data_IF_830914773153
#
_entry.id   IF_830914773153
#
_cell.length_a   1.000
_cell.length_b   1.000
_cell.length_c   1.000
_cell.angle_alpha   90.00
_cell.angle_beta   90.00
_cell.angle_gamma   90.00
#
_symmetry.space_group_name_H-M   'P 1'
#
loop_
_entity.id
_entity.type
_entity.pdbx_description
1 polymer ?
#
# COMPACT_ATOMS: atom_id res chain seq x y z
N UNK A 1 -13.48 -3.27 20.03
CA UNK A 1 -13.49 -2.05 19.65
C UNK A 1 -11.79 -1.57 19.68
N UNK A 2 -11.74 -1.24 18.29
CA UNK A 2 -10.04 -0.25 18.64
C UNK A 2 -10.26 1.01 19.25
N UNK A 3 -11.40 1.47 19.14
CA UNK A 3 -11.53 2.60 20.29
C UNK A 3 -10.87 3.04 21.62
N UNK A 4 -10.51 1.45 22.23
CA UNK A 4 -10.16 1.61 23.31
C UNK A 4 -8.71 1.73 23.87
N UNK A 5 -8.69 3.25 23.84
CA UNK A 5 -7.16 3.33 24.35
C UNK A 5 -5.89 3.42 25.33
N UNK A 6 -6.37 2.29 25.85
CA UNK A 6 -5.72 1.25 26.77
C UNK A 6 -4.99 0.14 25.72
N UNK A 7 -5.39 0.42 24.28
CA UNK A 7 -4.71 -1.13 23.89
C UNK A 7 -3.25 -0.44 23.20
N UNK A 8 -1.93 -1.28 23.54
CA UNK A 8 -0.57 -0.54 23.34
C UNK A 8 -0.23 -1.20 22.04
N UNK A 9 0.16 -0.71 20.78
CA UNK A 9 0.29 -0.31 19.35
C UNK A 9 1.56 -0.24 19.69
N UNK A 10 2.00 -1.26 18.44
CA UNK A 10 3.78 -1.44 18.27
C UNK A 10 3.54 -1.71 16.72
N UNK A 11 4.65 -0.78 16.21
CA UNK A 11 4.24 -0.20 14.39
C UNK A 11 5.63 -0.82 14.60
N UNK A 12 5.77 -1.60 13.52
CA UNK A 12 7.41 -2.30 12.81
C UNK A 12 7.66 -1.89 11.56
N UNK A 13 8.34 -0.85 11.23
CA UNK A 13 9.08 -0.24 10.25
C UNK A 13 8.27 1.05 10.76
N UNK A 14 9.47 2.61 10.74
CA UNK A 14 8.92 3.31 11.03
C UNK A 14 9.34 4.39 9.55
N UNK A 15 8.79 4.03 8.40
CA UNK A 15 8.88 4.84 7.30
C UNK A 15 7.70 5.94 7.02
N UNK A 16 7.33 6.34 6.05
CA UNK A 16 6.81 6.93 5.53
C UNK A 16 5.16 6.53 6.27
N UNK A 17 4.73 4.96 5.44
CA UNK A 17 3.65 4.79 6.27
C UNK A 17 3.32 4.48 8.04
N UNK A 18 4.48 3.72 8.08
CA UNK A 18 4.16 3.64 9.55
C UNK A 18 4.81 4.86 10.45
N UNK A 19 5.57 6.40 9.96
CA UNK A 19 5.13 7.17 11.22
C UNK A 19 3.94 8.17 10.51
N UNK A 20 2.98 8.16 9.09
CA UNK A 20 1.91 8.41 8.79
C UNK A 20 0.63 7.31 9.81
N UNK A 21 0.79 6.18 10.06
CA UNK A 21 0.17 5.52 11.01
C UNK A 21 0.12 6.30 12.81
N UNK A 22 1.56 6.05 13.19
CA UNK A 22 1.54 6.48 14.73
C UNK A 22 0.89 8.44 14.62
N UNK A 23 1.08 9.24 13.35
CA UNK A 23 1.01 10.35 13.89
C UNK A 23 -0.80 10.19 13.80
N UNK A 24 -1.42 9.57 12.82
CA UNK A 24 -3.17 9.40 12.85
C UNK A 24 -3.45 9.14 13.91
N UNK A 25 -3.12 7.87 14.85
CA UNK A 25 -3.52 7.33 16.13
C UNK A 25 -3.02 7.82 17.85
N UNK A 26 -1.95 8.80 17.07
CA UNK A 26 -1.72 9.60 18.33
C UNK A 26 -2.74 10.51 18.88
N UNK A 27 -3.34 10.93 17.79
CA UNK A 27 -4.49 12.22 17.57
C UNK A 27 -5.62 11.73 18.80
N UNK A 28 -5.67 10.30 18.42
CA UNK A 28 -6.46 9.43 19.44
C UNK A 28 -6.27 9.21 21.38
N UNK A 29 -5.13 9.57 21.16
CA UNK A 29 -4.33 9.61 22.97
C UNK A 29 -3.75 7.74 23.04
N UNK A 30 -3.57 6.77 21.88
CA UNK A 30 -3.17 6.01 22.10
C UNK A 30 -1.93 5.89 22.11
N UNK A 31 -0.92 4.93 22.86
CA UNK A 31 0.06 4.76 23.26
C UNK A 31 0.67 3.92 22.31
N UNK A 32 2.32 4.42 21.60
CA UNK A 32 2.67 3.83 20.51
C UNK A 32 3.91 3.58 20.27
N UNK A 33 4.14 2.41 20.67
CA UNK A 33 5.94 1.90 20.44
C UNK A 33 6.47 1.65 19.01
N UNK A 34 6.99 1.90 18.81
CA UNK A 34 8.19 2.02 17.13
C UNK A 34 9.09 0.87 17.21
N UNK A 35 9.61 -0.12 16.22
CA UNK A 35 10.86 -0.69 16.26
C UNK A 35 11.08 -0.38 14.87
N UNK A 36 12.73 -0.23 14.51
CA UNK A 36 12.85 0.32 13.37
C UNK A 36 14.49 0.07 13.47
N UNK A 37 15.02 -0.07 12.37
CA UNK A 37 16.90 -0.20 12.54
C UNK A 37 17.52 1.33 12.33
N UNK A 38 16.87 2.16 12.09
CA UNK A 38 17.97 3.21 12.46
C UNK A 38 17.51 4.03 13.18
N UNK A 39 18.77 4.48 14.17
CA UNK A 39 18.56 5.07 15.53
C UNK A 39 17.83 6.83 15.01
N UNK A 40 18.74 7.43 14.06
CA UNK A 40 17.67 8.77 13.76
C UNK A 40 16.55 8.72 13.26
N UNK A 41 16.04 7.94 12.88
CA UNK A 41 14.24 7.33 12.52
C UNK A 41 13.62 7.87 14.18
N UNK A 42 13.93 6.91 15.36
CA UNK A 42 13.66 7.05 16.34
C UNK A 42 13.78 8.41 17.02
N UNK A 43 15.10 9.16 17.19
CA UNK A 43 15.08 10.35 17.71
C UNK A 43 14.07 11.03 17.19
N UNK A 44 13.90 11.49 15.50
CA UNK A 44 12.70 12.06 15.01
C UNK A 44 11.27 11.93 15.18
N UNK A 45 11.21 10.74 15.59
CA UNK A 45 9.89 10.55 15.88
C UNK A 45 9.47 10.77 17.56
N UNK A 46 10.37 10.48 18.30
CA UNK A 46 10.19 11.03 19.64
C UNK A 46 9.98 12.67 19.61
N UNK A 47 10.68 13.06 19.27
CA UNK A 47 10.72 14.52 18.86
C UNK A 47 9.72 15.20 18.56
N UNK A 48 9.04 14.23 18.01
CA UNK A 48 8.40 15.28 16.49
C UNK A 48 7.02 14.56 17.95
N UNK A 49 6.91 14.03 18.62
CA UNK A 49 5.58 13.03 19.19
C UNK A 49 4.88 12.13 18.39
N UNK A 50 5.50 11.28 17.47
CA UNK A 50 4.74 10.78 16.45
C UNK A 50 4.56 9.12 17.32
N UNK A 51 5.70 8.73 18.29
CA UNK A 51 5.68 7.69 19.39
C UNK A 51 6.12 8.30 20.55
N UNK A 52 5.52 7.34 21.21
CA UNK A 52 5.71 6.98 22.95
C UNK A 52 7.32 6.36 23.18
N UNK A 53 7.28 5.03 23.13
CA UNK A 53 8.77 4.05 23.07
C UNK A 53 8.97 3.88 21.37
N UNK A 54 10.25 4.26 21.53
CA UNK A 54 10.80 3.30 20.28
C UNK A 54 12.45 2.68 20.49
N UNK A 55 13.06 1.54 19.45
CA UNK A 55 13.69 0.36 19.80
C UNK A 55 14.32 0.13 18.24
N UNK A 56 15.65 -0.13 18.54
CA UNK A 56 16.23 -0.06 17.48
C UNK A 56 16.72 -1.63 17.19
N UNK A 57 16.07 -2.47 18.29
CA UNK A 57 15.93 -3.79 17.91
C UNK A 57 15.09 -4.75 18.76
N UNK A 58 14.73 -5.91 17.78
CA UNK A 58 13.23 -6.34 18.36
C UNK A 58 13.61 -7.16 19.78
N UNK A 59 12.60 -6.68 20.83
CA UNK A 59 12.09 -6.95 22.28
C UNK A 59 11.40 -7.64 22.60
N UNK A 60 11.28 -9.22 22.85
CA UNK A 60 10.47 -9.80 23.59
C UNK A 60 9.03 -9.41 24.12
N UNK A 61 9.89 -8.40 25.12
CA UNK A 61 8.82 -7.38 26.20
C UNK A 61 7.72 -6.83 25.37
N UNK A 62 8.48 -5.84 24.52
CA UNK A 62 8.06 -4.93 23.49
C UNK A 62 6.88 -5.80 22.57
N UNK A 63 7.08 -6.96 22.06
CA UNK A 63 6.41 -7.56 21.00
C UNK A 63 5.22 -8.58 21.87
N UNK A 64 5.31 -8.82 23.32
CA UNK A 64 4.49 -9.82 23.90
C UNK A 64 3.22 -9.12 24.41
N UNK A 65 3.65 -7.50 24.63
CA UNK A 65 3.31 -6.76 25.22
C UNK A 65 1.94 -5.86 24.25
N UNK A 66 1.75 -5.74 23.07
CA UNK A 66 1.19 -5.31 21.82
C UNK A 66 -0.13 -5.68 22.05
N UNK A 67 -1.15 -5.31 21.52
CA UNK A 67 -2.33 -5.25 21.27
C UNK A 67 -2.86 -5.42 19.87
N UNK A 68 -2.34 -4.85 19.46
CA UNK A 68 -1.95 -4.31 18.15
C UNK A 68 -0.63 -4.45 17.03
N UNK A 69 -0.16 -5.32 15.74
CA UNK A 69 1.06 -4.71 15.64
C UNK A 69 0.91 -4.62 14.03
N UNK A 70 1.26 -3.25 13.93
CA UNK A 70 1.08 -2.94 12.50
C UNK A 70 2.24 -2.90 11.67
N UNK A 71 2.29 -3.59 10.79
CA UNK A 71 4.03 -3.91 9.55
C UNK A 71 3.96 -2.41 8.40
N UNK A 72 4.32 -2.03 8.78
CA UNK A 72 5.16 -0.82 7.85
C UNK A 72 6.43 -1.29 6.85
N UNK A 73 6.14 -2.41 6.47
CA UNK A 73 7.85 -2.96 6.36
C UNK A 73 7.78 -4.04 4.66
N UNK A 74 8.70 -4.10 4.04
CA UNK A 74 8.60 -4.55 2.59
C UNK A 74 8.31 -5.97 2.75
N UNK A 75 7.48 -6.63 1.53
CA UNK A 75 7.00 -7.80 1.56
C UNK A 75 7.75 -8.33 2.20
N UNK A 76 8.78 -9.01 1.63
CA UNK A 76 10.06 -9.87 2.30
C UNK A 76 10.26 -9.80 3.70
N UNK A 77 10.83 -8.63 4.00
CA UNK A 77 11.29 -7.80 5.20
C UNK A 77 9.81 -8.42 6.23
N UNK A 78 8.73 -8.30 5.71
CA UNK A 78 7.49 -8.38 6.88
C UNK A 78 7.89 -10.28 6.92
N UNK A 79 7.68 -10.52 5.99
CA UNK A 79 7.73 -12.62 6.03
C UNK A 79 9.03 -12.76 7.29
N UNK A 80 10.24 -12.22 6.48
CA UNK A 80 11.36 -12.61 7.47
C UNK A 80 11.45 -12.26 9.23
N UNK A 81 10.76 -10.95 9.18
CA UNK A 81 10.48 -10.77 10.81
C UNK A 81 9.47 -11.61 11.28
N UNK A 82 8.43 -11.98 10.79
CA UNK A 82 7.20 -12.62 11.71
C UNK A 82 7.67 -14.61 11.74
N UNK A 83 8.65 -14.71 10.70
CA UNK A 83 9.16 -16.20 10.89
C UNK A 83 10.19 -15.69 12.07
N UNK A 84 10.99 -14.69 12.32
CA UNK A 84 11.75 -14.86 13.38
C UNK A 84 11.44 -14.58 15.31
N UNK A 85 10.38 -13.62 14.51
CA UNK A 85 9.78 -13.05 16.38
C UNK A 85 8.09 -13.08 16.63
N UNK A 86 7.59 -13.66 15.33
CA UNK A 86 6.21 -13.97 15.51
C UNK A 86 5.86 -14.87 16.67
N UNK A 87 6.67 -15.42 17.56
CA UNK A 87 6.59 -16.41 18.13
C UNK A 87 6.64 -15.49 19.54
N UNK A 88 6.73 -14.42 19.64
CA UNK A 88 6.55 -13.77 20.77
C UNK A 88 5.29 -12.99 21.14
N UNK A 89 4.70 -13.26 19.67
CA UNK A 89 3.24 -12.14 19.79
C UNK A 89 2.08 -13.02 20.51
N UNK A 90 1.67 -11.90 21.07
CA UNK A 90 0.61 -12.38 22.03
C UNK A 90 -0.85 -12.90 21.41
N UNK A 91 -1.08 -14.43 21.77
CA UNK A 91 -2.55 -14.93 20.88
C UNK A 91 -3.82 -13.85 20.62
N UNK A 92 -3.66 -12.71 21.73
CA UNK A 92 -5.07 -11.81 21.69
C UNK A 92 -4.55 -10.77 20.66
N UNK A 93 -3.14 -10.89 19.99
CA UNK A 93 -3.09 -9.48 19.42
C UNK A 93 -3.70 -9.55 18.07
N UNK A 94 -4.22 -8.22 17.88
CA UNK A 94 -4.16 -8.39 16.15
C UNK A 94 -2.65 -8.17 15.44
N UNK A 95 -2.76 -8.32 14.40
CA UNK A 95 -1.49 -8.15 13.60
C UNK A 95 -2.45 -7.69 11.69
N UNK A 96 -1.50 -6.57 11.71
CA UNK A 96 -1.86 -6.21 10.46
C UNK A 96 -0.67 -5.46 9.07
N UNK A 97 -0.63 -5.59 8.16
CA UNK A 97 0.23 -4.78 7.35
C UNK A 97 -0.06 -4.06 6.56
N UNK A 98 0.80 -2.90 5.61
CA UNK A 98 0.33 -2.30 5.02
C UNK A 98 1.23 -2.30 3.32
N UNK A 99 1.23 -3.62 2.88
CA UNK A 99 2.25 -4.34 2.20
C UNK A 99 1.25 -4.01 0.54
N UNK A 100 1.67 -3.70 -0.49
CA UNK A 100 0.99 -3.33 -2.01
C UNK A 100 0.54 -4.43 -2.56
N UNK A 101 0.78 -5.83 -2.27
CA UNK A 101 0.67 -6.85 -2.82
C UNK A 101 -0.11 -7.70 -1.52
N UNK A 102 -0.70 -8.99 -1.74
CA UNK A 102 -1.59 -9.88 -0.28
C UNK A 102 -1.58 -11.18 -1.02
N UNK A 103 -1.43 -11.90 -1.90
CA UNK A 103 -1.72 -13.01 -2.75
C UNK A 103 -0.44 -14.05 -1.77
N UNK A 104 0.71 -13.08 -1.88
CA UNK A 104 2.43 -13.67 -1.72
C UNK A 104 2.97 -13.27 -0.33
N UNK A 105 2.17 -12.61 0.13
CA UNK A 105 2.24 -12.30 1.85
C UNK A 105 1.52 -12.85 2.79
N UNK A 106 -0.51 -12.79 2.51
CA UNK A 106 -1.23 -13.24 3.56
C UNK A 106 -1.48 -15.00 4.18
N UNK A 107 -1.04 -15.73 2.94
CA UNK A 107 -1.20 -17.12 3.50
C UNK A 107 -0.04 -17.57 4.10
N UNK A 108 1.22 -16.77 4.06
CA UNK A 108 2.34 -17.54 4.37
C UNK A 108 2.71 -16.53 5.82
N UNK A 109 2.30 -15.39 5.62
CA UNK A 109 2.04 -14.73 7.03
C UNK A 109 1.05 -15.31 7.92
N UNK A 110 -0.55 -16.02 7.95
CA UNK A 110 -1.22 -16.43 8.40
C UNK A 110 -0.73 -18.20 9.03
N UNK A 111 -0.36 -18.64 8.18
CA UNK A 111 0.67 -20.00 8.28
C UNK A 111 1.77 -20.06 9.28
N UNK A 112 2.56 -18.78 9.75
CA UNK A 112 3.69 -18.47 10.52
C UNK A 112 3.12 -18.42 11.54
N UNK A 113 1.95 -17.62 11.70
CA UNK A 113 1.25 -17.51 12.93
C UNK A 113 -0.06 -18.12 13.55
N UNK A 114 0.48 -19.55 12.77
CA UNK A 114 -1.02 -20.66 12.54
C UNK A 114 -1.48 -21.17 14.50
N UNK A 115 -2.23 -20.63 14.88
CA UNK A 115 -2.69 -20.95 16.58
C UNK A 115 -2.07 -20.27 17.21
N UNK A 116 -1.60 -18.98 17.46
CA UNK A 116 -1.53 -17.85 17.72
C UNK A 116 -2.21 -16.53 17.57
N UNK A 117 -1.58 -15.38 17.19
CA UNK A 117 -1.75 -14.10 17.14
C UNK A 117 -2.86 -14.18 15.72
N UNK A 118 -3.89 -13.20 15.68
CA UNK A 118 -4.42 -13.12 14.29
C UNK A 118 -4.20 -12.43 13.53
N UNK A 119 -3.74 -12.67 12.05
CA UNK A 119 -3.50 -11.71 11.06
C UNK A 119 -4.18 -11.28 10.37
N UNK A 120 -4.45 -10.22 9.79
CA UNK A 120 -5.78 -9.60 8.93
C UNK A 120 -5.01 -8.54 7.92
N UNK A 121 -4.93 -8.73 6.72
CA UNK A 121 -4.04 -7.68 6.17
C UNK A 121 -4.72 -6.99 5.63
N UNK A 122 -4.11 -5.63 5.29
CA UNK A 122 -4.87 -4.56 4.89
C UNK A 122 -4.04 -3.32 3.63
N UNK A 123 -4.42 -2.58 2.83
CA UNK A 123 -3.84 -2.09 1.65
C UNK A 123 -4.11 -0.58 2.04
N UNK A 124 -3.44 0.28 2.53
CA UNK A 124 -3.60 1.86 2.37
C UNK A 124 -3.07 2.17 0.94
N UNK A 125 -4.21 2.68 0.34
CA UNK A 125 -4.00 3.36 -1.23
C UNK A 125 -3.84 4.64 -1.17
N UNK A 126 -2.87 4.58 -0.35
CA UNK A 126 -2.37 6.12 -0.14
C UNK A 126 -0.45 5.91 -0.46
N UNK A 127 0.27 6.99 -0.57
CA UNK A 127 1.55 7.19 -1.00
C UNK A 127 1.78 8.50 -1.32
N UNK A 128 3.17 8.60 -1.12
CA UNK A 128 4.00 10.00 -2.01
C UNK A 128 5.23 9.13 -2.85
N UNK A 129 5.86 9.65 -3.51
CA UNK A 129 7.03 9.24 -4.28
C UNK A 129 8.39 9.45 -3.37
N UNK A 130 8.48 9.79 -2.01
CA UNK A 130 8.74 9.86 -0.91
C UNK A 130 9.14 9.17 -0.17
N UNK A 131 10.15 9.07 0.97
CA UNK A 131 10.47 8.16 1.58
C UNK A 131 10.70 8.67 2.48
N UNK A 132 10.82 8.14 4.09
CA UNK A 132 11.57 8.28 5.61
C UNK A 132 10.16 8.66 6.30
N UNK A 133 10.45 8.77 7.37
CA UNK A 133 9.14 9.05 8.67
C UNK A 133 9.33 10.92 8.21
N UNK A 134 10.37 11.55 7.93
CA UNK A 134 10.29 12.99 8.05
C UNK A 134 9.28 13.52 7.26
N UNK A 135 8.74 13.00 6.19
CA UNK A 135 7.88 13.07 5.25
C UNK A 135 6.24 12.41 5.42
N UNK A 136 6.24 12.09 6.67
CA UNK A 136 5.26 11.06 7.24
C UNK A 136 4.26 12.32 7.39
N UNK A 137 2.76 11.78 7.06
CA UNK A 137 1.37 12.88 7.38
C UNK A 137 0.56 12.02 7.22
N UNK A 138 -0.61 12.10 8.30
CA UNK A 138 -1.47 11.72 8.07
C UNK A 138 -2.82 12.11 7.31
N UNK A 139 -2.52 13.26 6.79
CA UNK A 139 -3.15 13.55 5.83
C UNK A 139 -3.01 13.10 4.45
N UNK A 140 -1.98 11.81 4.27
CA UNK A 140 -2.35 11.33 3.24
C UNK A 140 -3.16 10.22 2.98
N UNK A 141 -4.08 9.74 4.35
CA UNK A 141 -4.95 9.34 4.02
C UNK A 141 -6.85 9.55 3.64
N UNK A 142 -6.40 10.66 3.76
CA UNK A 142 -7.56 11.95 3.46
C UNK A 142 -8.24 11.75 2.08
N UNK A 143 -8.93 11.49 1.40
CA UNK A 143 -9.39 10.57 -0.11
C UNK A 143 -9.34 9.45 -0.19
N UNK A 144 -8.16 8.97 0.50
CA UNK A 144 -7.75 7.58 -0.29
C UNK A 144 -8.67 6.42 0.34
N UNK A 145 -8.19 5.07 -0.50
CA UNK A 145 -9.39 3.94 0.16
C UNK A 145 -8.84 3.01 1.07
N UNK A 146 -8.97 2.26 1.73
CA UNK A 146 -8.37 1.57 2.57
C UNK A 146 -8.86 0.08 1.85
N UNK A 147 -8.21 -1.03 1.73
CA UNK A 147 -8.66 -2.33 1.06
C UNK A 147 -8.11 -3.13 2.47
N UNK A 148 -9.27 -3.94 2.88
CA UNK A 148 -9.27 -5.39 3.93
C UNK A 148 -9.09 -6.21 3.09
N UNK A 149 -8.46 -7.00 3.21
CA UNK A 149 -8.35 -8.62 2.56
C UNK A 149 -8.12 -9.76 3.51
N UNK A 150 -9.51 -10.27 4.11
CA UNK A 150 -9.72 -10.95 4.75
C UNK A 150 -9.59 -12.61 4.07
N UNK A 151 -9.16 -13.65 4.87
CA UNK A 151 -8.62 -15.13 4.64
C UNK A 151 -10.33 -15.61 5.37
N UNK A 152 -10.69 -16.98 4.95
CA UNK A 152 -11.58 -17.64 5.70
C UNK A 152 -11.31 -17.96 7.09
N UNK A 153 -9.56 -17.73 7.56
CA UNK A 153 -9.47 -17.79 8.73
C UNK A 153 -9.60 -16.46 9.85
N UNK A 154 -9.89 -15.78 9.06
CA UNK A 154 -10.16 -14.42 9.48
C UNK A 154 -11.33 -14.18 10.64
N UNK A 155 -11.71 -13.94 11.37
CA UNK A 155 -12.65 -13.63 12.46
C UNK A 155 -13.42 -12.46 11.98
N UNK A 156 -14.91 -12.58 11.96
CA UNK A 156 -15.52 -11.55 11.80
C UNK A 156 -14.99 -10.26 12.86
N UNK A 157 -14.59 -10.23 13.89
CA UNK A 157 -13.82 -9.14 14.85
C UNK A 157 -13.18 -8.28 14.26
N UNK A 158 -11.93 -9.52 13.86
CA UNK A 158 -10.88 -8.77 13.39
C UNK A 158 -11.04 -8.13 12.23
N UNK A 159 -11.88 -8.76 11.46
CA UNK A 159 -12.24 -7.67 10.12
C UNK A 159 -12.90 -6.28 10.39
N UNK A 160 -13.46 -6.37 11.39
CA UNK A 160 -14.35 -5.02 11.67
C UNK A 160 -13.58 -4.07 12.51
N UNK A 161 -12.52 -4.43 13.48
CA UNK A 161 -11.42 -3.80 13.81
C UNK A 161 -10.22 -3.65 12.99
N UNK A 162 -9.97 -4.11 11.88
CA UNK A 162 -9.38 -3.44 10.66
C UNK A 162 -9.92 -2.79 10.19
N UNK A 163 -11.51 -2.59 9.76
CA UNK A 163 -11.90 -1.65 8.95
C UNK A 163 -12.21 -0.32 10.00
N UNK A 164 -12.37 -0.85 11.13
CA UNK A 164 -12.44 0.09 12.19
C UNK A 164 -11.05 1.46 11.86
N UNK A 165 -10.19 0.34 12.33
CA UNK A 165 -8.79 0.94 12.11
C UNK A 165 -8.57 2.06 10.61
N UNK A 166 -8.70 1.73 9.09
CA UNK A 166 -9.15 2.32 7.88
C UNK A 166 -9.55 3.74 8.45
N UNK A 167 -10.90 3.79 9.27
CA UNK A 167 -11.84 5.02 9.65
C UNK A 167 -11.50 5.55 10.67
N UNK A 168 -10.65 5.05 11.24
CA UNK A 168 -9.82 5.89 12.51
C UNK A 168 -8.48 7.04 12.08
N UNK A 169 -7.92 6.13 10.75
CA UNK A 169 -7.06 6.90 9.81
C UNK A 169 -7.61 7.62 9.05
N UNK A 170 -8.80 7.75 9.42
CA UNK A 170 -9.20 9.29 8.57
C UNK A 170 -9.24 8.59 6.71
N UNK A 171 -9.52 7.32 6.32
CA UNK A 171 -9.78 6.74 4.91
C UNK A 171 -10.94 7.30 4.00
N UNK A 172 -11.71 7.77 3.82
CA UNK A 172 -13.12 8.15 2.75
C UNK A 172 -13.45 7.01 2.58
N UNK A 173 -12.75 6.11 1.74
CA UNK A 173 -13.82 4.49 1.65
C UNK A 173 -12.98 3.44 2.52
N UNK A 174 -13.25 2.24 2.83
CA UNK A 174 -13.24 1.02 3.40
C UNK A 174 -13.71 0.09 2.97
N UNK A 175 -13.02 -0.74 1.67
CA UNK A 175 -13.46 -1.83 1.02
C UNK A 175 -13.05 -2.88 1.75
N UNK A 176 -13.54 -4.41 1.38
CA UNK A 176 -13.55 -5.76 1.79
C UNK A 176 -13.68 -6.46 0.86
N UNK A 177 -12.28 -7.30 0.25
CA UNK A 177 -11.83 -8.27 -1.08
C UNK A 177 -11.15 -9.46 -0.76
N UNK A 178 -11.19 -10.46 -1.68
CA UNK A 178 -10.20 -11.17 -1.15
C UNK A 178 -8.57 -10.94 -1.53
N UNK A 179 -7.39 -11.41 -1.07
CA UNK A 179 -6.14 -11.17 -1.74
C UNK A 179 -6.23 -11.75 -2.89
N UNK A 180 -7.02 -12.16 -3.59
CA UNK A 180 -6.99 -12.65 -5.21
C UNK A 180 -7.18 -11.63 -6.10
N UNK A 181 -8.89 -11.04 -5.55
CA UNK A 181 -9.76 -10.18 -5.94
C UNK A 181 -8.43 -8.82 -5.74
N UNK A 182 -8.16 -8.29 -4.46
CA UNK A 182 -7.40 -7.39 -4.65
C UNK A 182 -5.50 -7.04 -5.55
N UNK A 183 -5.20 -8.33 -6.13
CA UNK A 183 -3.67 -8.39 -6.30
C UNK A 183 -4.28 -8.42 -7.92
N UNK A 184 -5.31 -8.90 -8.51
CA UNK A 184 -6.33 -8.36 -10.02
C UNK A 184 -6.48 -6.93 -9.95
N UNK A 185 -6.74 -6.32 -8.80
CA UNK A 185 -7.31 -4.79 -9.28
C UNK A 185 -5.82 -4.23 -9.12
N UNK A 186 -5.14 -4.60 -8.36
CA UNK A 186 -3.98 -3.48 -8.01
C UNK A 186 -2.90 -3.78 -9.01
N UNK A 187 -2.84 -4.95 -9.66
CA UNK A 187 -2.12 -4.98 -11.05
C UNK A 187 -3.03 -4.21 -12.00
N UNK A 188 -4.02 -3.55 -12.34
CA UNK A 188 -4.62 -2.97 -13.24
C UNK A 188 -4.64 -1.05 -12.30
N UNK A 189 -5.12 -0.98 -11.46
CA UNK A 189 -5.39 0.03 -11.59
C UNK A 189 -3.64 1.40 -10.34
N UNK A 190 -3.00 0.33 -10.23
CA UNK A 190 -1.62 0.57 -9.72
C UNK A 190 -0.37 0.23 -10.76
N UNK A 191 -0.61 -0.83 -10.96
CA UNK A 191 1.10 -1.82 -11.57
C UNK A 191 0.95 -1.44 -12.42
N UNK A 192 0.10 -1.82 -13.45
CA UNK A 192 -0.07 -1.92 -14.76
C UNK A 192 0.03 0.36 -15.38
N UNK A 193 -0.19 1.23 -14.43
CA UNK A 193 -0.08 2.46 -14.08
C UNK A 193 1.31 2.89 -14.27
N UNK A 194 2.13 2.12 -13.39
CA UNK A 194 3.61 2.17 -13.24
C UNK A 194 4.37 2.01 -14.39
N UNK A 195 4.28 0.56 -14.86
CA UNK A 195 4.61 0.34 -15.82
C UNK A 195 4.20 0.73 -17.31
N UNK A 196 3.22 1.34 -17.54
CA UNK A 196 3.18 2.65 -18.49
C UNK A 196 3.73 4.12 -18.40
N UNK A 197 4.26 4.71 -17.49
CA UNK A 197 4.75 5.70 -17.06
C UNK A 197 6.37 5.32 -17.11
N UNK A 198 7.12 4.48 -16.67
CA UNK A 198 8.21 3.53 -16.79
C UNK A 198 8.13 3.54 -18.40
N UNK A 199 7.50 3.25 -19.13
CA UNK A 199 7.98 2.45 -20.53
C UNK A 199 7.88 3.68 -20.93
N UNK A 200 6.68 4.49 -20.81
CA UNK A 200 6.56 6.01 -21.91
C UNK A 200 8.33 6.82 -21.65
N UNK A 201 8.55 6.94 -20.26
CA UNK A 201 9.55 7.79 -20.03
C UNK A 201 11.17 6.74 -20.72
N UNK A 202 11.18 5.80 -20.90
CA UNK A 202 12.07 4.85 -21.82
C UNK A 202 11.63 4.78 -23.05
N UNK A 203 10.97 4.89 -23.66
CA UNK A 203 10.77 4.43 -25.05
C UNK A 203 11.43 5.80 -25.83
N UNK A 204 11.83 7.09 -25.59
CA UNK A 204 12.23 7.58 -26.69
C UNK A 204 13.46 8.84 -26.02
N UNK A 205 14.85 8.56 -25.93
CA UNK A 205 15.90 8.94 -26.00
C UNK A 205 16.89 10.62 -26.11
N UNK A 206 15.61 11.09 -27.11
CA UNK A 206 15.75 12.72 -27.50
C UNK A 206 16.28 13.37 -26.74
N UNK A 207 17.19 13.99 -26.62
CA UNK A 207 17.72 14.82 -25.91
C UNK A 207 17.27 16.12 -25.91
N UNK A 208 16.31 17.20 -24.54
CA UNK A 208 15.54 18.52 -24.95
C UNK A 208 14.65 17.96 -24.93
N UNK A 209 13.81 16.86 -24.66
CA UNK A 209 12.25 16.63 -24.57
C UNK A 209 11.48 17.55 -23.41
N UNK A 210 12.48 17.99 -22.60
CA UNK A 210 11.67 18.66 -21.37
C UNK A 210 11.44 19.68 -21.99
N UNK A 211 11.84 20.51 -22.65
CA UNK A 211 11.59 21.86 -23.06
C UNK A 211 10.04 21.72 -24.38
N UNK A 212 9.88 21.02 -24.44
CA UNK A 212 8.89 20.27 -25.11
C UNK A 212 7.47 20.11 -24.96
N UNK A 213 7.61 19.79 -23.53
CA UNK A 213 6.04 19.06 -23.01
C UNK A 213 5.13 20.08 -22.04
N UNK A 214 3.74 18.88 -22.14
CA UNK A 214 2.36 19.99 -21.80
C UNK A 214 2.38 19.36 -19.89
N UNK A 215 1.32 19.27 -19.54
CA UNK A 215 0.75 19.11 -18.06
C UNK A 215 0.37 17.54 -18.51
N UNK A 216 -0.31 17.29 -19.54
CA UNK A 216 -0.51 16.23 -20.04
C UNK A 216 0.50 14.97 -19.75
N UNK A 217 1.75 15.16 -20.40
CA UNK A 217 3.03 14.30 -20.23
C UNK A 217 3.39 14.25 -19.02
N UNK A 218 3.81 14.99 -18.03
CA UNK A 218 3.97 15.35 -16.73
C UNK A 218 2.88 14.63 -15.58
N UNK A 219 1.99 14.30 -16.53
CA UNK A 219 1.06 13.76 -15.46
C UNK A 219 1.00 12.26 -15.85
N UNK A 220 1.24 12.22 -16.81
CA UNK A 220 1.34 10.78 -17.12
C UNK A 220 2.63 10.31 -17.04
N UNK A 221 3.91 11.08 -16.38
CA UNK A 221 4.68 10.46 -15.85
C UNK A 221 5.07 10.87 -14.74
N UNK A 222 4.53 11.64 -13.60
CA UNK A 222 4.78 11.81 -12.46
C UNK A 222 5.05 10.65 -11.16
N UNK A 223 4.55 9.53 -11.53
CA UNK A 223 4.77 7.99 -11.14
C UNK A 223 5.98 7.22 -11.84
N UNK A 224 6.76 7.82 -12.60
CA UNK A 224 7.74 7.69 -13.28
C UNK A 224 9.07 7.13 -12.59
N UNK A 225 8.82 8.19 -11.50
CA UNK A 225 10.25 8.37 -10.12
C UNK A 225 9.82 7.52 -9.26
N UNK A 226 10.28 6.37 -9.30
CA UNK A 226 9.75 5.49 -9.06
C UNK A 226 10.70 4.53 -7.78
N UNK A 227 10.87 4.19 -6.75
CA UNK A 227 11.85 3.22 -5.79
C UNK A 227 11.81 2.17 -6.25
N UNK A 228 13.07 1.78 -7.11
CA UNK A 228 13.21 0.49 -8.16
C UNK A 228 13.20 -0.83 -6.88
N UNK A 229 14.07 -0.69 -6.13
CA UNK A 229 14.20 -1.91 -4.98
C UNK A 229 12.52 -2.16 -4.69
N UNK A 230 11.70 -1.56 -4.21
CA UNK A 230 10.56 -1.43 -3.73
C UNK A 230 9.39 -2.30 -5.15
N UNK A 231 9.51 -1.13 -5.84
CA UNK A 231 8.44 -1.83 -6.90
C UNK A 231 8.76 -2.72 -7.85
N UNK A 232 10.03 -3.33 -8.19
CA UNK A 232 10.65 -4.53 -8.77
C UNK A 232 10.20 -6.10 -7.75
N UNK A 233 9.66 -5.68 -6.11
CA UNK A 233 9.35 -6.40 -5.26
C UNK A 233 8.19 -6.93 -5.81
N UNK A 234 7.40 -5.45 -5.90
CA UNK A 234 5.87 -5.45 -6.45
C UNK A 234 5.41 -6.19 -7.48
N UNK A 235 6.00 -5.79 -8.37
CA UNK A 235 5.85 -6.73 -9.79
C UNK A 235 6.15 -8.14 -10.12
N UNK A 236 7.08 -8.30 -9.27
CA UNK A 236 7.63 -10.13 -9.59
C UNK A 236 6.18 -10.64 -8.41
N UNK A 237 6.05 -9.90 -7.14
CA UNK A 237 5.10 -10.72 -6.09
C UNK A 237 3.70 -10.76 -7.03
N UNK A 238 3.61 -9.64 -7.59
CA UNK A 238 1.93 -10.00 -8.48
C UNK A 238 1.82 -10.12 -9.72
N UNK A 239 2.96 -11.19 -10.15
CA UNK A 239 3.75 -11.01 -11.70
C UNK A 239 2.52 -11.57 -12.60
N UNK A 240 1.51 -13.00 -11.98
CA UNK A 240 0.46 -13.16 -13.33
C UNK A 240 -0.42 -12.31 -13.44
N UNK A 241 -0.88 -11.60 -12.29
CA UNK A 241 -2.01 -10.86 -12.45
C UNK A 241 -1.64 -9.33 -13.04
N UNK A 242 -0.81 -9.30 -13.04
CA UNK A 242 0.08 -7.94 -13.88
C UNK A 242 0.04 -8.03 -15.04
N UNK A 243 0.94 -9.27 -15.50
CA UNK A 243 1.45 -9.89 -17.00
C UNK A 243 -0.32 -9.99 -17.79
N UNK A 244 -1.13 -10.48 -17.30
CA UNK A 244 -2.69 -10.27 -17.53
C UNK A 244 -3.26 -8.97 -18.11
N UNK A 245 -2.45 -7.72 -17.21
CA UNK A 245 -3.09 -6.93 -17.54
C UNK A 245 -2.47 -6.13 -18.39
N UNK A 246 -0.84 -6.20 -19.03
CA UNK A 246 -0.17 -5.79 -19.69
C UNK A 246 -0.74 -6.23 -21.04
N UNK A 247 -0.77 -7.28 -21.17
CA UNK A 247 -1.18 -7.63 -22.35
C UNK A 247 -2.96 -7.53 -22.75
N UNK A 248 -3.62 -7.31 -22.21
CA UNK A 248 -4.55 -6.87 -22.24
C UNK A 248 -4.60 -5.07 -22.76
N UNK A 249 -3.67 -4.59 -21.97
CA UNK A 249 -3.50 -2.88 -22.71
C UNK A 249 -3.11 -2.75 -23.79
N UNK A 250 -1.68 -3.60 -24.09
CA UNK A 250 -1.14 -3.86 -25.16
C UNK A 250 -2.26 -4.39 -26.02
N UNK A 251 -2.91 -5.11 -26.22
CA UNK A 251 -4.18 -5.25 -27.55
C UNK A 251 -5.57 -4.02 -27.87
N UNK A 252 -5.30 -3.16 -26.57
CA UNK A 252 -6.09 -2.05 -26.48
C UNK A 252 -5.29 -1.17 -26.82
N UNK A 253 -4.18 -0.66 -26.94
CA UNK A 253 -3.30 -0.01 -27.50
C UNK A 253 -3.21 -0.44 -29.20
N UNK A 254 -2.47 -1.42 -29.55
CA UNK A 254 -2.40 -1.86 -31.19
C UNK A 254 -4.30 -2.02 -31.59
N UNK A 255 -4.98 -2.31 -31.12
CA UNK A 255 -6.32 -1.42 -31.96
C UNK A 255 -6.83 -0.10 -32.17
N UNK A 256 -6.04 0.66 -30.84
CA UNK A 256 -6.39 2.43 -31.36
C UNK A 256 -4.93 2.65 -32.37
N UNK A 257 -3.69 1.90 -32.10
CA UNK A 257 -2.86 2.05 -33.47
C UNK A 257 -3.23 1.25 -34.75
N UNK A 258 -4.36 0.71 -35.25
CA UNK A 258 -4.55 0.01 -35.94
C UNK A 258 -5.83 0.96 -37.05
N UNK A 259 -6.81 1.62 -36.12
CA UNK A 259 -7.37 2.81 -36.49
C UNK A 259 -6.64 3.89 -36.93
N UNK A 260 -5.82 4.18 -36.13
CA UNK A 260 -4.67 5.63 -36.83
C UNK A 260 -4.59 4.97 -38.29
N UNK A 261 -3.57 3.88 -38.23
CA UNK A 261 -2.74 3.49 -39.81
C UNK A 261 -4.08 3.39 -40.58
N UNK A 262 -5.54 3.14 -40.51
CA UNK A 262 -6.32 2.88 -40.99
C UNK A 262 -6.78 3.97 -41.14
N UNK A 263 -7.12 5.15 -40.75
CA UNK A 263 -7.93 6.45 -41.09
C UNK A 263 -9.01 5.70 -40.02
N UNK A 264 -9.53 5.21 -39.66
CA UNK A 264 -10.64 4.90 -39.25
C UNK A 264 -11.17 5.49 -38.19
N UNK A 265 -11.72 6.86 -38.40
CA UNK A 265 -12.07 8.32 -37.78
C UNK A 265 -13.22 7.55 -36.97
N UNK A 266 -14.27 7.49 -37.57
CA UNK A 266 -15.48 7.18 -36.70
C UNK A 266 -15.69 5.59 -35.13
N UNK A 267 -14.55 4.45 -35.74
CA UNK A 267 -14.27 3.82 -34.63
C UNK A 267 -13.06 4.52 -33.55
N UNK A 268 -12.67 5.39 -33.55
CA UNK A 268 -11.30 6.33 -33.21
C UNK A 268 -12.77 7.14 -31.92
N UNK A 269 -13.61 7.73 -32.55
CA UNK A 269 -14.41 8.59 -32.04
C UNK A 269 -15.71 7.83 -30.87
N UNK A 270 -16.02 6.61 -31.21
CA UNK A 270 -16.02 5.67 -30.37
C UNK A 270 -15.66 5.49 -29.37
N UNK A 271 -14.48 4.77 -29.62
CA UNK A 271 -13.73 5.05 -27.95
C UNK A 271 -13.53 6.02 -27.50
N UNK A 272 -13.14 7.03 -27.77
CA UNK A 272 -12.42 8.26 -26.94
C UNK A 272 -14.12 8.43 -26.35
N UNK A 273 -15.21 8.76 -26.54
CA UNK A 273 -17.16 8.77 -26.26
C UNK A 273 -16.71 7.53 -25.66
N UNK A 274 -16.68 6.65 -25.29
CA UNK A 274 -16.91 5.13 -24.15
C UNK A 274 -15.39 5.55 -22.87
N UNK A 275 -14.20 6.16 -23.66
CA UNK A 275 -12.99 6.33 -22.08
C UNK A 275 -13.82 7.95 -21.53
N UNK A 276 -14.33 8.33 -22.36
CA UNK A 276 -15.24 9.29 -21.33
C UNK A 276 -16.24 9.20 -20.51
N UNK A 277 -16.58 8.40 -20.67
CA UNK A 277 -17.64 8.19 -20.26
C UNK A 277 -17.47 7.25 -19.00
N UNK A 278 -16.57 6.34 -19.43
CA UNK A 278 -15.27 5.42 -18.03
C UNK A 278 -14.79 6.62 -17.11
N UNK A 279 -14.55 7.33 -17.51
CA UNK A 279 -13.53 8.29 -16.61
C UNK A 279 -14.14 8.84 -15.78
N UNK A 280 -15.75 9.10 -16.25
CA UNK A 280 -16.31 10.05 -15.34
C UNK A 280 -17.00 9.38 -14.25
N UNK A 281 -16.59 7.91 -14.07
CA UNK A 281 -16.70 7.26 -12.84
C UNK A 281 -15.73 7.37 -11.86
N UNK A 282 -14.58 8.19 -12.29
CA UNK A 282 -13.43 7.77 -10.86
C UNK A 282 -13.45 9.80 -10.55
N UNK A 283 -14.27 10.28 -11.18
CA UNK A 283 -14.17 11.54 -10.58
C UNK A 283 -14.45 11.78 -8.71
N UNK A 284 -13.50 12.51 -8.49
CA UNK A 284 -14.03 12.33 -6.91
C UNK A 284 -15.13 13.49 -6.93
N UNK A 285 -16.29 12.55 -6.00
CA UNK A 285 -17.49 13.09 -5.75
C UNK A 285 -16.93 14.71 -4.65
#
# INVERSE_FOLDING_TARGET
MLVDTSKKILIVGLGLMGGSYAMALKKYGFKISAITRNPKTIEYALSNNLIDFGYTEVKEEVVSEADLIIFGLYPHVFLEWLSEYGKWIKKSALVTDVTGVKRSVVYRAQEILDGGAEFISAHPMAGRETCGVENSSDKIFIGANYIVTPTEKNTKQAIEECKELGRLLGFSNVACISPEEHDDVIGFVSQLTHCIAITLMTCNDKVGLENFTGDSFRDLTRIARINDEMWSELFLANKLPLLKQMDAFMAKFNELKTMIATDDREQMRELMRYSTERRALFDKK
#
